data_IF_859606554660
#
_entry.id   IF_859606554660
#
_cell.length_a   1.000
_cell.length_b   1.000
_cell.length_c   1.000
_cell.angle_alpha   90.00
_cell.angle_beta   90.00
_cell.angle_gamma   90.00
#
_symmetry.space_group_name_H-M   'P 1'
#
loop_
_entity.id
_entity.type
_entity.pdbx_description
1 polymer ?
#
# COMPACT_ATOMS: atom_id res chain seq x y z
N UNK A 1 7.71 14.17 -5.43
CA UNK A 1 6.58 13.15 -4.93
C UNK A 1 5.56 14.27 -4.58
N UNK A 2 5.44 15.29 -4.46
CA UNK A 2 4.06 16.05 -4.62
C UNK A 2 3.80 16.59 -5.56
N UNK A 3 4.43 16.95 -7.20
CA UNK A 3 3.59 17.38 -8.00
C UNK A 3 3.39 15.91 -8.69
N UNK A 4 3.97 14.63 -8.70
CA UNK A 4 3.33 13.70 -9.06
C UNK A 4 1.70 12.82 -8.58
N UNK A 5 2.15 13.56 -7.19
CA UNK A 5 1.00 13.31 -6.42
C UNK A 5 -0.08 13.69 -6.52
N UNK A 6 0.09 15.28 -6.74
CA UNK A 6 -1.12 15.99 -7.02
C UNK A 6 -2.56 15.37 -8.12
N UNK A 7 -1.63 14.89 -9.10
CA UNK A 7 -2.32 14.16 -10.09
C UNK A 7 -3.77 13.27 -9.69
N UNK A 8 -3.40 12.34 -8.77
CA UNK A 8 -4.48 11.38 -7.56
C UNK A 8 -5.25 11.95 -6.28
N UNK A 9 -4.28 12.97 -5.83
CA UNK A 9 -4.92 13.86 -4.36
C UNK A 9 -4.69 15.39 -4.54
N UNK A 10 -5.68 15.96 -5.24
CA UNK A 10 -5.50 17.47 -5.96
C UNK A 10 -5.60 18.25 -4.58
N UNK A 11 -6.31 17.84 -3.86
CA UNK A 11 -6.60 18.82 -2.27
C UNK A 11 -4.63 18.83 -1.73
N UNK A 12 -4.39 20.08 -1.73
CA UNK A 12 -3.15 20.35 -0.57
C UNK A 12 -2.72 19.29 0.77
N UNK A 13 -3.63 20.22 1.32
CA UNK A 13 -3.89 19.64 2.76
C UNK A 13 -4.22 17.75 3.13
N UNK A 14 -5.02 17.60 2.13
CA UNK A 14 -5.21 16.15 2.11
C UNK A 14 -3.96 15.10 1.98
N UNK A 15 -3.59 15.94 0.81
CA UNK A 15 -2.36 15.58 -0.16
C UNK A 15 -1.05 15.45 0.51
N UNK A 16 -0.86 16.18 1.57
CA UNK A 16 0.30 16.58 2.35
C UNK A 16 -0.11 15.19 3.53
N UNK A 17 -1.03 15.44 4.45
CA UNK A 17 -1.59 14.68 5.38
C UNK A 17 -1.46 13.01 5.06
N UNK A 18 -1.77 12.63 3.49
CA UNK A 18 -1.66 11.50 3.27
C UNK A 18 0.04 10.95 3.22
N UNK A 19 0.98 11.84 2.34
CA UNK A 19 1.88 11.95 2.32
C UNK A 19 2.61 11.51 3.79
N UNK A 20 2.90 12.41 4.80
CA UNK A 20 3.64 12.11 6.03
C UNK A 20 3.10 10.87 6.25
N UNK A 21 1.64 10.52 6.57
CA UNK A 21 1.12 8.97 7.05
C UNK A 21 2.13 8.23 6.58
N UNK A 22 1.89 8.28 5.53
CA UNK A 22 2.75 6.83 4.67
C UNK A 22 4.10 6.95 4.42
N UNK A 23 4.39 7.96 4.76
CA UNK A 23 6.09 7.97 5.50
C UNK A 23 5.83 7.34 6.55
N UNK A 24 5.48 7.62 7.85
CA UNK A 24 5.91 7.22 9.12
C UNK A 24 5.83 5.54 8.95
N UNK A 25 4.28 5.47 8.21
CA UNK A 25 4.17 3.75 8.33
C UNK A 25 4.88 2.88 7.66
N UNK A 26 5.58 3.24 6.48
CA UNK A 26 6.45 2.74 5.83
C UNK A 26 7.68 2.94 6.17
N UNK A 27 8.01 3.84 7.11
CA UNK A 27 9.33 3.18 7.39
C UNK A 27 9.41 2.91 9.01
N UNK A 28 7.94 2.75 9.59
CA UNK A 28 7.68 2.10 10.77
C UNK A 28 8.36 0.61 10.66
N UNK A 29 7.73 0.15 9.54
CA UNK A 29 7.58 -1.10 8.63
C UNK A 29 8.60 -2.01 7.82
N UNK A 30 9.91 -0.69 8.00
CA UNK A 30 11.18 -0.70 7.24
C UNK A 30 10.89 -1.04 5.20
N UNK A 31 10.28 0.03 5.18
CA UNK A 31 10.15 -0.40 3.68
C UNK A 31 9.94 0.85 2.98
N UNK A 32 10.68 0.82 1.43
CA UNK A 32 10.93 2.18 1.18
C UNK A 32 9.87 2.91 0.68
N UNK A 33 9.28 4.07 0.90
CA UNK A 33 8.58 4.92 0.92
C UNK A 33 8.06 5.05 -1.02
N UNK A 34 9.03 4.95 -1.77
CA UNK A 34 8.83 4.76 -3.47
C UNK A 34 7.64 3.53 -3.61
N UNK A 35 8.34 2.19 -2.83
CA UNK A 35 8.16 1.03 -2.97
C UNK A 35 6.33 1.34 -2.65
N UNK A 36 6.12 1.85 -1.03
CA UNK A 36 4.34 1.52 -0.91
C UNK A 36 3.65 2.67 -1.32
N UNK A 37 4.38 3.66 -2.19
CA UNK A 37 3.77 4.53 -3.12
C UNK A 37 3.03 4.24 -4.42
N UNK A 38 4.15 3.07 -4.89
CA UNK A 38 4.07 2.17 -6.16
C UNK A 38 2.81 0.86 -5.91
N UNK A 39 2.56 0.40 -4.91
CA UNK A 39 1.70 -0.39 -4.47
C UNK A 39 0.07 0.24 -4.51
N UNK A 40 0.37 1.43 -3.89
CA UNK A 40 -0.88 2.08 -3.25
C UNK A 40 -1.61 2.76 -4.68
N UNK A 41 -0.68 2.95 -5.63
CA UNK A 41 -0.87 3.71 -7.08
C UNK A 41 -1.96 2.65 -7.89
N UNK A 42 -1.16 1.00 -7.56
CA UNK A 42 -1.62 -0.13 -8.39
C UNK A 42 -3.29 -0.88 -7.99
N UNK A 43 -2.67 -0.79 -6.48
CA UNK A 43 -4.35 -1.13 -5.83
C UNK A 43 -5.01 -0.10 -6.01
N UNK A 44 -5.19 1.14 -5.58
CA UNK A 44 -6.34 1.86 -5.75
C UNK A 44 -5.99 3.16 -6.59
N UNK A 45 -5.32 3.81 -6.76
CA UNK A 45 -5.01 4.95 -7.78
C UNK A 45 -5.32 6.54 -6.79
N UNK A 46 -4.81 5.67 -5.59
CA UNK A 46 -4.65 6.67 -4.28
C UNK A 46 -6.37 6.84 -3.84
N UNK A 47 -7.17 6.32 -4.26
CA UNK A 47 -8.47 6.57 -3.91
C UNK A 47 -9.17 5.54 -2.43
N UNK A 48 -9.28 6.66 -1.20
CA UNK A 48 -9.48 6.42 -0.36
C UNK A 48 -10.21 5.28 0.22
N UNK A 49 -11.30 5.52 -0.57
CA UNK A 49 -12.64 4.42 -0.53
C UNK A 49 -12.62 3.23 -1.70
N UNK A 50 -11.74 3.34 -2.16
CA UNK A 50 -11.87 1.81 -3.53
C UNK A 50 -12.21 0.71 -2.60
N UNK A 51 -12.89 0.20 -3.30
CA UNK A 51 -13.40 -1.26 -3.17
C UNK A 51 -13.23 -2.26 -4.07
N UNK A 52 -12.43 -3.70 -3.88
CA UNK A 52 -12.58 -4.44 -4.93
C UNK A 52 -13.81 -5.52 -4.85
N UNK A 53 -13.88 -6.10 -6.74
CA UNK A 53 -14.79 -7.09 -6.19
C UNK A 53 -14.68 -8.54 -4.70
N UNK A 54 -13.53 -8.49 -4.97
CA UNK A 54 -13.65 -9.12 -3.47
C UNK A 54 -13.65 -9.07 -2.22
N UNK A 55 -13.75 -7.61 -2.13
CA UNK A 55 -13.75 -6.75 -0.83
C UNK A 55 -12.58 -6.09 -0.12
N UNK A 56 -11.59 -6.25 -0.80
CA UNK A 56 -10.60 -5.32 -0.48
C UNK A 56 -10.92 -4.23 -0.55
N UNK A 57 -10.19 -3.21 0.75
CA UNK A 57 -10.84 -2.15 0.72
C UNK A 57 -9.44 -0.83 1.40
N UNK A 58 -9.57 0.18 0.33
CA UNK A 58 -8.90 1.20 0.73
C UNK A 58 -7.62 1.51 -0.10
N UNK A 59 -6.99 2.29 0.23
CA UNK A 59 -5.24 2.47 0.16
C UNK A 59 -4.56 1.62 -0.66
N UNK A 60 -4.79 0.71 0.15
CA UNK A 60 -3.59 -0.20 -0.31
C UNK A 60 -4.35 -1.76 -0.09
N UNK A 61 -5.81 -1.79 -0.26
CA UNK A 61 -6.57 -2.52 -0.50
C UNK A 61 -6.59 -3.95 0.28
N UNK A 62 -6.89 -3.59 1.24
CA UNK A 62 -6.29 -4.33 2.82
C UNK A 62 -7.97 -5.30 2.67
N UNK A 63 -8.02 -6.62 2.76
CA UNK A 63 -8.71 -7.78 2.68
C UNK A 63 -9.58 -7.72 4.47
N UNK A 64 -11.29 -7.90 4.44
CA UNK A 64 -11.51 -7.23 6.25
C UNK A 64 -10.92 -8.22 6.87
N UNK A 65 -10.52 -9.56 6.57
CA UNK A 65 -10.50 -10.49 7.66
C UNK A 65 -8.95 -10.19 8.19
N UNK A 66 -7.87 -9.44 7.98
CA UNK A 66 -6.99 -8.93 8.68
C UNK A 66 -7.53 -8.03 10.17
N UNK A 67 -8.39 -7.28 9.26
CA UNK A 67 -9.27 -6.66 10.76
C UNK A 67 -8.96 -7.43 12.13
N UNK A 68 -9.32 -8.85 12.14
CA UNK A 68 -9.89 -9.37 12.82
C UNK A 68 -8.60 -10.32 13.38
N UNK A 69 -7.38 -10.17 12.67
CA UNK A 69 -5.90 -10.95 12.73
C UNK A 69 -5.08 -10.14 13.60
N UNK A 70 -5.28 -9.22 13.27
CA UNK A 70 -4.02 -8.44 13.49
C UNK A 70 -4.59 -6.67 14.04
N UNK A 71 -6.53 -6.24 14.19
CA UNK A 71 -6.81 -5.49 14.39
C UNK A 71 -7.88 -5.69 15.66
N UNK A 72 -8.60 -4.71 15.65
CA UNK A 72 -9.65 -4.50 16.72
C UNK A 72 -10.94 -5.56 16.41
N UNK A 73 -11.31 -6.06 15.09
CA UNK A 73 -12.06 -6.71 14.24
C UNK A 73 -13.25 -5.74 13.84
N UNK A 74 -12.92 -4.21 13.78
CA UNK A 74 -13.99 -3.38 13.23
C UNK A 74 -13.32 -3.19 11.46
N UNK A 75 -13.96 -3.85 10.73
CA UNK A 75 -13.97 -3.74 9.06
C UNK A 75 -13.80 -2.35 8.69
N UNK A 76 -14.84 -1.76 9.28
CA UNK A 76 -14.85 -0.72 8.84
C UNK A 76 -13.93 0.83 8.65
N UNK A 77 -12.95 0.48 9.95
CA UNK A 77 -12.22 1.22 10.28
C UNK A 77 -11.04 1.20 9.16
N UNK A 78 -10.94 -0.22 8.30
CA UNK A 78 -9.72 0.27 6.95
C UNK A 78 -9.97 1.08 6.07
N UNK A 79 -10.92 1.82 6.00
CA UNK A 79 -11.41 2.91 5.08
C UNK A 79 -10.69 4.27 6.34
N UNK A 80 -10.12 4.19 7.15
CA UNK A 80 -9.35 5.71 8.30
C UNK A 80 -7.85 4.99 7.43
N UNK A 81 -7.31 6.52 7.09
CA UNK A 81 -6.23 6.34 6.21
C UNK A 81 -5.09 5.97 6.77
N UNK A 82 -4.77 6.48 8.35
CA UNK A 82 -3.62 5.72 8.92
C UNK A 82 -3.94 4.37 9.61
N UNK A 83 -5.15 3.70 9.45
CA UNK A 83 -5.29 2.31 9.99
C UNK A 83 -4.95 1.41 8.50
N UNK A 84 -5.64 2.08 7.61
CA UNK A 84 -5.27 1.53 6.38
C UNK A 84 -3.85 0.92 5.86
N UNK A 85 -2.77 2.13 5.98
CA UNK A 85 -1.64 2.32 5.46
C UNK A 85 -1.05 1.15 6.72
N UNK A 86 -1.30 1.44 7.53
CA UNK A 86 -0.61 0.63 8.71
C UNK A 86 -0.78 -0.79 8.79
N UNK A 87 -1.91 -1.22 8.50
CA UNK A 87 -2.26 -2.93 7.77
C UNK A 87 -1.35 -3.16 6.75
N UNK A 88 -2.11 -2.37 5.96
CA UNK A 88 -1.07 -2.58 4.52
C UNK A 88 0.32 -2.94 4.73
N UNK A 89 0.92 -1.92 5.11
CA UNK A 89 2.92 -2.23 5.18
C UNK A 89 2.76 -3.42 6.46
N UNK A 90 1.95 -3.28 7.38
CA UNK A 90 2.37 -4.71 7.94
C UNK A 90 2.55 -5.56 7.62
N UNK A 91 1.19 -5.79 6.86
CA UNK A 91 1.08 -7.04 6.15
C UNK A 91 2.12 -7.31 4.88
N UNK A 92 2.72 -5.72 3.97
CA UNK A 92 3.55 -6.18 3.58
C UNK A 92 4.71 -6.83 3.41
N UNK A 93 5.09 -6.57 4.95
CA UNK A 93 6.86 -6.82 5.60
C UNK A 93 6.45 -8.13 6.09
N UNK A 94 5.26 -8.63 6.76
CA UNK A 94 5.01 -10.07 6.87
C UNK A 94 5.73 -10.88 5.81
N UNK A 95 4.80 -10.33 4.37
CA UNK A 95 5.03 -11.63 3.66
C UNK A 95 6.23 -11.19 3.01
N UNK A 96 7.25 -10.33 2.87
CA UNK A 96 8.36 -10.17 2.39
C UNK A 96 9.44 -10.99 3.37
N UNK A 97 8.89 -10.72 4.65
CA UNK A 97 10.10 -11.59 5.55
C UNK A 97 9.44 -13.06 5.51
N UNK A 98 8.41 -13.41 5.08
CA UNK A 98 8.11 -14.52 4.70
C UNK A 98 9.07 -15.61 3.32
N UNK A 99 9.00 -14.35 2.69
CA UNK A 99 9.34 -14.53 1.23
C UNK A 99 11.22 -14.32 1.44
N UNK A 100 11.90 -14.36 2.63
CA UNK A 100 12.96 -13.82 2.50
C UNK A 100 13.87 -12.55 1.75
N UNK A 101 12.95 -12.01 1.90
CA UNK A 101 13.14 -10.65 1.35
C UNK A 101 13.24 -10.60 -0.27
N UNK A 102 12.49 -11.73 -1.06
CA UNK A 102 12.01 -11.70 -2.39
C UNK A 102 10.98 -10.95 -2.45
N UNK A 103 11.28 -9.46 -2.84
CA UNK A 103 10.12 -8.42 -3.98
C UNK A 103 9.43 -8.79 -4.29
N UNK A 104 9.73 -10.05 -5.42
CA UNK A 104 8.99 -10.29 -6.57
C UNK A 104 8.03 -11.27 -5.86
N UNK A 105 8.11 -12.50 -4.90
CA UNK A 105 7.14 -13.58 -4.42
C UNK A 105 6.29 -12.84 -3.43
N UNK A 106 7.06 -11.65 -2.43
CA UNK A 106 6.48 -11.55 -1.49
C UNK A 106 5.36 -10.16 -1.86
N UNK A 107 5.80 -9.38 -2.86
CA UNK A 107 4.43 -8.68 -3.94
C UNK A 107 3.00 -9.40 -4.12
N UNK A 108 4.06 -10.99 -4.65
CA UNK A 108 3.21 -11.79 -5.09
C UNK A 108 1.69 -12.25 -4.15
N UNK A 109 2.23 -12.50 -3.32
CA UNK A 109 1.91 -13.06 -1.47
C UNK A 109 0.67 -11.89 -1.17
N UNK A 110 1.26 -10.94 -1.30
CA UNK A 110 -0.12 -9.61 -1.09
C UNK A 110 -1.23 -9.88 -1.97
N UNK A 111 -1.04 -9.89 -3.30
CA UNK A 111 -1.92 -9.85 -4.24
C UNK A 111 -2.79 -10.98 -4.21
N UNK A 112 -2.27 -12.27 -3.48
CA UNK A 112 -2.73 -13.91 -3.50
C UNK A 112 -2.42 -14.10 -4.70
N UNK A 113 -1.34 -14.02 -5.36
CA UNK A 113 -0.86 -14.17 -6.70
C UNK A 113 0.47 -14.54 -6.94
N UNK A 114 0.49 -15.20 -5.69
CA UNK A 114 2.08 -15.86 -5.38
C UNK A 114 3.15 -16.51 -7.27
N UNK A 115 3.79 -16.06 -7.63
CA UNK A 115 4.86 -16.51 -8.61
C UNK A 115 4.30 -15.94 -10.23
N UNK A 116 3.23 -15.31 -10.02
CA UNK A 116 2.48 -14.74 -11.42
C UNK A 116 3.50 -13.41 -11.62
N UNK A 117 3.98 -12.87 -12.65
CA UNK A 117 4.47 -12.10 -12.51
C UNK A 117 3.51 -10.42 -12.92
N UNK A 118 2.52 -10.22 -13.51
CA UNK A 118 1.49 -8.95 -13.85
C UNK A 118 1.53 -8.35 -12.88
N UNK A 119 1.11 -8.65 -11.07
CA UNK A 119 0.94 -7.84 -10.09
C UNK A 119 2.48 -7.45 -9.35
N UNK A 120 3.51 -7.69 -9.54
CA UNK A 120 4.78 -7.18 -9.30
C UNK A 120 5.35 -6.69 -10.35
N UNK A 121 5.57 -6.98 -11.08
CA UNK A 121 6.16 -6.12 -12.14
C UNK A 121 5.36 -4.56 -12.46
N UNK A 122 3.80 -4.86 -11.85
CA UNK A 122 3.35 -3.84 -12.29
C UNK A 122 3.67 -2.37 -10.99
N UNK A 123 3.77 -3.31 -9.92
CA UNK A 123 4.06 -2.24 -8.49
C UNK A 123 5.72 -1.95 -9.05
N UNK A 124 6.72 -2.59 -9.26
CA UNK A 124 8.12 -2.17 -9.53
C UNK A 124 7.86 -1.41 -10.52
N UNK A 125 7.55 -1.38 -11.76
CA UNK A 125 7.17 -0.18 -12.11
C UNK A 125 6.58 1.15 -12.36
N UNK A 126 5.63 1.43 -11.16
CA UNK A 126 5.40 2.29 -10.49
C UNK A 126 6.54 2.99 -9.55
N UNK A 127 7.23 2.10 -8.78
CA UNK A 127 7.67 2.23 -8.26
C UNK A 127 8.92 3.40 -8.46
N UNK A 128 9.30 2.31 -9.57
CA UNK A 128 10.79 3.24 -10.14
C UNK A 128 10.44 4.84 -10.62
N UNK A 129 8.72 4.90 -11.28
CA UNK A 129 8.79 5.55 -11.42
C UNK A 129 8.64 7.29 -10.03
N UNK A 130 8.33 6.34 -8.43
CA UNK A 130 8.58 7.55 -7.51
C UNK A 130 9.74 7.66 -7.10
N UNK A 131 10.74 6.55 -7.15
CA UNK A 131 12.01 6.41 -7.01
C UNK A 131 13.01 8.17 -7.55
N UNK A 132 12.71 8.42 -8.15
CA UNK A 132 13.11 9.29 -9.03
C UNK A 132 12.68 10.86 -7.84
N UNK A 133 11.85 11.01 -7.17
CA UNK A 133 10.93 11.89 -6.45
C UNK A 133 11.42 11.95 -4.91
N UNK A 134 11.33 10.80 -4.38
CA UNK A 134 11.05 10.42 -2.71
C UNK A 134 12.13 9.36 -2.07
N UNK A 135 13.50 8.41 -3.18
CA UNK A 135 14.59 7.49 -2.49
C UNK A 135 15.57 8.92 -2.66
#
# INVERSE_FOLDING_TARGET
>A
AAVRLARYKAHPVERQEFLQTLWYEARRAGLSLSLVLGLVQVESAFRKFAVSSAGARGYMQVMPFWSRLIGDGDESRLFQMQTNLRFGCVILRHYLDSERGDLFMGLGRYNGSRGQAVYPQAVLAAQRQWQHEVD
#
